data_IF_812744159658
#
_entry.id   IF_812744159658
#
_cell.length_a   1.000
_cell.length_b   1.000
_cell.length_c   1.000
_cell.angle_alpha   90.00
_cell.angle_beta   90.00
_cell.angle_gamma   90.00
#
_symmetry.space_group_name_H-M   'P 1'
#
loop_
_entity.id
_entity.type
_entity.pdbx_description
1 polymer ?
#
# COMPACT_ATOMS: atom_id res chain seq x y z
N UNK A 1 8.72 8.00 -6.18
CA UNK A 1 6.94 8.74 -6.19
C UNK A 1 6.17 7.98 -6.15
N UNK A 2 6.33 7.04 -6.63
CA UNK A 2 4.73 6.22 -7.01
C UNK A 2 4.27 5.74 -6.04
N UNK A 3 5.51 5.01 -4.90
CA UNK A 3 5.13 4.37 -3.76
C UNK A 3 4.30 5.22 -2.49
N UNK A 4 5.02 6.58 -2.74
CA UNK A 4 5.34 7.86 -1.88
C UNK A 4 3.29 8.50 -1.98
N UNK A 5 3.02 8.59 -3.41
CA UNK A 5 1.67 8.87 -3.81
C UNK A 5 0.41 7.78 -2.97
N UNK A 6 1.16 6.46 -3.25
CA UNK A 6 -0.18 5.41 -2.75
C UNK A 6 0.00 5.59 -1.08
N UNK A 7 1.09 5.83 -0.66
CA UNK A 7 1.36 5.85 0.59
C UNK A 7 0.08 7.00 0.96
N UNK A 8 0.42 8.29 0.39
CA UNK A 8 -0.26 9.51 0.99
C UNK A 8 -1.77 9.72 0.38
N UNK A 9 -1.60 9.03 -0.40
CA UNK A 9 -3.22 9.75 -0.95
C UNK A 9 -4.10 7.90 -1.58
N UNK A 10 -3.27 7.45 -2.20
CA UNK A 10 -4.31 6.25 -2.37
C UNK A 10 -4.75 5.09 -1.42
N UNK A 11 -4.05 5.04 -0.65
CA UNK A 11 -4.68 4.12 0.60
C UNK A 11 -5.71 5.29 1.24
N UNK A 12 -5.56 6.11 1.43
CA UNK A 12 -6.70 7.21 1.90
C UNK A 12 -8.63 6.85 0.64
N UNK A 13 -8.10 6.94 -0.06
CA UNK A 13 -9.27 6.69 -1.31
C UNK A 13 -9.27 5.25 -1.48
N UNK A 14 -8.92 4.60 -1.30
CA UNK A 14 -8.88 3.32 -1.12
C UNK A 14 -10.41 2.95 0.29
N UNK A 15 -9.95 3.81 1.68
CA UNK A 15 -10.81 3.80 2.65
C UNK A 15 -11.90 4.38 2.50
N UNK A 16 -11.73 5.69 1.42
CA UNK A 16 -12.85 6.50 1.40
C UNK A 16 -14.35 5.50 0.31
N UNK A 17 -13.57 4.69 -0.28
CA UNK A 17 -14.60 3.74 -0.98
C UNK A 17 -15.10 2.50 -0.52
N UNK A 18 -14.88 2.12 0.89
CA UNK A 18 -15.17 1.36 1.54
C UNK A 18 -15.46 1.76 2.67
N UNK A 19 -15.88 3.28 3.08
CA UNK A 19 -15.58 3.89 4.13
C UNK A 19 -16.70 2.74 5.19
N UNK A 20 -18.00 2.44 5.23
CA UNK A 20 -19.14 1.97 6.13
C UNK A 20 -19.11 0.67 5.47
N UNK A 21 -19.15 -0.06 6.74
CA UNK A 21 -19.43 -1.63 6.81
C UNK A 21 -20.67 -1.63 7.48
N UNK A 22 -21.25 -2.70 7.01
CA UNK A 22 -22.76 -2.78 7.87
C UNK A 22 -23.14 -5.09 7.75
N UNK A 23 -23.65 -4.56 8.82
CA UNK A 23 -23.94 -5.91 9.12
C UNK A 23 -25.22 -6.72 9.11
N UNK A 24 -25.18 -7.92 8.03
CA UNK A 24 -26.41 -8.51 7.71
C UNK A 24 -27.74 -8.70 8.58
N UNK A 25 -26.94 -9.38 9.82
CA UNK A 25 -27.44 -9.66 11.05
C UNK A 25 -27.73 -8.97 12.08
N UNK A 26 -27.56 -7.96 11.71
CA UNK A 26 -27.94 -6.57 12.91
C UNK A 26 -27.34 -5.12 12.02
N UNK A 27 -28.89 -4.66 11.59
CA UNK A 27 -29.00 -3.22 11.13
C UNK A 27 -28.47 -2.36 11.82
N UNK A 28 -28.47 -2.82 13.32
CA UNK A 28 -28.56 -0.98 13.97
C UNK A 28 -26.25 -0.78 14.51
N UNK A 29 -26.47 -2.26 14.02
CA UNK A 29 -24.48 -2.74 14.11
C UNK A 29 -24.13 -1.54 12.74
N UNK A 30 -23.26 -0.62 12.62
CA UNK A 30 -22.55 0.00 11.36
C UNK A 30 -21.00 0.35 12.25
N UNK A 31 -19.99 0.01 11.06
CA UNK A 31 -18.84 0.37 11.60
C UNK A 31 -18.34 1.47 10.30
N UNK A 32 -17.84 2.68 10.65
CA UNK A 32 -16.82 3.30 9.75
C UNK A 32 -15.74 3.87 9.45
N UNK A 33 -14.77 3.77 8.57
CA UNK A 33 -13.53 4.14 8.82
C UNK A 33 -13.44 5.86 8.47
N UNK A 34 -12.97 6.31 9.29
CA UNK A 34 -12.64 7.92 9.29
C UNK A 34 -11.49 8.15 8.56
N UNK A 35 -10.29 7.83 9.16
CA UNK A 35 -8.83 7.79 8.38
C UNK A 35 -7.79 6.85 8.28
N UNK A 36 -6.92 6.60 7.82
CA UNK A 36 -5.88 5.91 7.17
C UNK A 36 -4.66 6.65 7.35
N UNK A 37 -3.60 5.86 8.12
CA UNK A 37 -2.25 6.55 8.03
C UNK A 37 -1.44 5.42 8.59
N UNK A 38 -0.34 5.43 8.13
CA UNK A 38 1.18 4.75 7.89
C UNK A 38 1.88 5.09 9.08
N UNK A 39 2.52 4.65 9.70
CA UNK A 39 3.45 5.42 10.59
C UNK A 39 4.94 5.03 9.69
N UNK A 40 6.01 5.20 11.21
CA UNK A 40 7.42 5.37 10.35
C UNK A 40 7.81 3.05 11.16
N UNK A 41 8.27 2.83 10.16
CA UNK A 41 9.09 1.53 10.31
C UNK A 41 9.43 1.33 11.87
N UNK A 42 8.61 0.32 12.45
CA UNK A 42 8.80 -0.31 13.88
C UNK A 42 8.84 -1.48 14.15
N UNK A 43 9.17 -1.46 15.18
CA UNK A 43 9.23 -3.29 15.59
C UNK A 43 8.44 -3.25 16.81
N UNK A 44 7.61 -3.99 17.16
CA UNK A 44 6.98 -4.26 18.49
C UNK A 44 7.65 -5.69 19.17
N UNK A 45 8.41 -5.24 20.39
CA UNK A 45 8.76 -6.62 20.82
C UNK A 45 8.38 -6.84 22.34
N UNK A 46 7.74 -7.63 22.44
CA UNK A 46 7.08 -8.22 24.19
C UNK A 46 5.91 -6.57 24.22
N UNK A 47 6.44 -5.81 24.78
CA UNK A 47 5.86 -4.70 25.63
C UNK A 47 6.09 -3.50 25.14
N UNK A 48 7.11 -3.65 24.23
CA UNK A 48 7.98 -2.11 23.92
C UNK A 48 7.86 -2.48 22.34
N UNK A 49 7.37 -0.67 21.95
CA UNK A 49 7.49 -0.64 20.47
C UNK A 49 8.61 0.14 20.40
N UNK A 50 9.54 -0.20 19.11
CA UNK A 50 10.95 0.59 18.50
C UNK A 50 10.39 1.32 17.46
N UNK A 51 10.16 2.89 17.80
CA UNK A 51 9.91 3.85 16.31
C UNK A 51 10.77 4.18 15.44
N UNK A 52 12.48 3.55 15.83
CA UNK A 52 13.61 3.96 14.54
C UNK A 52 14.37 2.57 14.09
N UNK A 53 13.77 1.57 13.75
CA UNK A 53 14.50 0.29 12.96
C UNK A 53 14.91 1.00 11.84
N UNK A 54 16.08 0.41 11.27
CA UNK A 54 17.27 0.54 10.91
C UNK A 54 16.70 -0.78 9.48
N UNK A 55 16.95 -0.13 8.26
CA UNK A 55 16.86 -1.35 7.31
C UNK A 55 17.94 -1.96 7.47
N UNK A 56 19.29 -2.05 7.88
CA UNK A 56 20.54 -2.45 8.48
C UNK A 56 20.34 -3.47 9.54
N UNK A 57 19.61 -3.30 10.39
CA UNK A 57 18.68 -4.28 10.92
C UNK A 57 17.91 -4.89 11.18
N UNK A 58 17.30 -4.64 10.14
CA UNK A 58 15.83 -5.80 9.39
C UNK A 58 16.46 -6.58 8.60
N UNK A 59 17.87 -6.33 7.95
CA UNK A 59 19.06 -7.38 6.88
C UNK A 59 19.29 -8.08 8.15
N UNK A 60 19.87 -7.59 9.23
CA UNK A 60 20.81 -8.31 9.86
C UNK A 60 19.97 -9.70 11.07
N UNK A 61 18.62 -9.37 11.43
CA UNK A 61 17.59 -10.33 12.18
C UNK A 61 16.50 -10.52 11.58
N UNK A 62 16.43 -11.31 9.88
CA UNK A 62 15.72 -11.41 9.19
C UNK A 62 14.35 -10.88 9.16
N UNK A 63 14.27 -9.82 9.38
CA UNK A 63 12.89 -9.24 10.11
C UNK A 63 12.59 -8.12 8.35
N UNK A 64 11.10 -7.98 8.18
CA UNK A 64 10.41 -7.34 7.40
C UNK A 64 10.62 -5.95 8.26
N UNK A 65 11.08 -5.12 6.76
CA UNK A 65 10.98 -3.23 7.57
C UNK A 65 9.67 -3.25 6.96
N UNK A 66 8.92 -2.71 8.24
CA UNK A 66 7.68 -2.41 7.94
C UNK A 66 6.85 -1.12 9.11
N UNK A 67 6.24 -0.25 8.40
CA UNK A 67 5.28 0.53 9.21
C UNK A 67 3.84 0.24 9.89
N UNK A 68 3.59 0.52 10.91
CA UNK A 68 2.09 -0.27 11.44
C UNK A 68 1.20 1.03 10.84
N UNK A 69 0.16 -0.04 10.20
CA UNK A 69 -1.53 0.77 9.89
C UNK A 69 -1.82 0.76 10.82
N UNK A 70 -1.77 2.14 11.17
CA UNK A 70 -3.64 2.66 11.83
C UNK A 70 -4.66 3.75 11.29
N UNK A 71 -5.93 2.87 11.51
CA UNK A 71 -6.93 3.87 11.43
C UNK A 71 -8.02 4.48 12.46
N UNK A 72 -9.25 5.41 12.00
CA UNK A 72 -10.01 6.11 13.35
C UNK A 72 -11.09 5.24 12.60
N UNK A 73 -11.46 5.18 13.47
CA UNK A 73 -12.59 3.91 13.52
C UNK A 73 -13.85 4.90 14.33
N UNK A 74 -15.19 4.62 13.87
CA UNK A 74 -16.21 5.02 14.82
C UNK A 74 -17.69 4.09 14.19
N UNK A 75 -18.34 3.53 15.41
CA UNK A 75 -19.20 2.37 15.62
C UNK A 75 -19.87 2.81 16.55
N UNK A 76 -20.98 1.91 16.34
CA UNK A 76 -22.55 2.07 16.82
C UNK A 76 -22.26 0.67 17.97
N UNK A 77 -22.16 1.18 19.76
CA UNK A 77 -22.56 0.36 20.42
C UNK A 77 -23.90 0.30 21.53
N UNK A 78 -24.64 -0.51 21.15
CA UNK A 78 -26.24 -0.08 21.36
C UNK A 78 -26.32 1.09 21.31
N UNK A 79 -26.99 1.93 21.94
CA UNK A 79 -27.41 3.05 21.58
C UNK A 79 -26.55 4.38 21.14
N UNK A 80 -24.85 3.77 21.71
CA UNK A 80 -24.36 4.94 21.75
C UNK A 80 -23.31 4.52 20.77
N UNK A 81 -22.28 5.89 20.02
CA UNK A 81 -21.94 6.19 18.87
C UNK A 81 -20.28 6.51 19.68
N UNK A 82 -19.47 4.96 19.16
CA UNK A 82 -17.97 5.25 20.16
C UNK A 82 -16.87 5.07 19.07
N UNK A 83 -16.05 6.80 19.10
CA UNK A 83 -14.86 6.55 18.17
C UNK A 83 -13.58 6.17 19.25
N UNK A 84 -13.11 5.26 17.96
CA UNK A 84 -11.51 4.58 18.89
C UNK A 84 -10.70 5.56 17.33
N UNK A 85 -9.70 6.20 17.70
CA UNK A 85 -8.51 6.53 17.21
C UNK A 85 -7.24 5.48 16.82
N UNK A 86 -6.53 5.49 16.21
CA UNK A 86 -4.81 4.85 16.26
C UNK A 86 -5.52 3.63 16.07
N UNK A 87 -6.66 2.81 15.84
CA UNK A 87 -6.33 1.58 15.61
C UNK A 87 -5.60 0.42 14.82
N UNK A 88 -4.32 -0.22 15.42
CA UNK A 88 -3.75 -1.09 14.37
C UNK A 88 -4.50 -2.17 13.91
N UNK A 89 -4.20 -1.72 12.93
CA UNK A 89 -4.84 -2.65 11.28
C UNK A 89 -4.15 -3.74 10.84
N UNK A 90 -2.92 -3.35 10.89
CA UNK A 90 -1.32 -4.11 10.49
C UNK A 90 -0.56 -3.68 10.43
N UNK A 91 0.45 -4.28 9.19
CA UNK A 91 1.83 -3.44 9.03
C UNK A 91 1.78 -3.28 7.37
N UNK A 92 2.53 -2.23 6.88
CA UNK A 92 3.06 -2.17 5.66
C UNK A 92 4.45 -2.20 5.91
N UNK A 93 4.73 -3.17 4.47
CA UNK A 93 6.48 -3.29 3.95
C UNK A 93 6.67 -1.24 3.53
N UNK A 94 7.54 -1.18 3.95
CA UNK A 94 8.45 0.20 3.93
C UNK A 94 9.51 0.28 2.73
N UNK A 95 9.04 1.02 1.29
CA UNK A 95 10.38 0.84 0.32
C UNK A 95 11.38 1.96 0.90
N UNK A 96 12.72 1.54 0.76
CA UNK A 96 13.79 2.31 1.40
C UNK A 96 14.26 3.45 0.31
N UNK A 97 13.94 4.76 1.40
CA UNK A 97 14.10 5.81 0.55
C UNK A 97 12.91 6.75 -0.15
N UNK A 98 11.87 6.07 0.67
CA UNK A 98 10.38 6.71 0.38
C UNK A 98 10.37 7.34 1.50
N UNK A 99 9.44 8.79 1.72
CA UNK A 99 9.01 9.67 2.50
C UNK A 99 8.56 9.20 3.74
N UNK A 100 8.16 7.64 3.89
CA UNK A 100 8.22 7.10 5.39
C UNK A 100 9.38 6.35 6.04
N UNK A 101 9.92 6.59 5.30
CA UNK A 101 12.02 5.40 5.42
C UNK A 101 12.39 6.21 6.04
N UNK A 102 13.25 5.42 7.35
CA UNK A 102 14.21 6.49 8.02
C UNK A 102 14.98 7.28 7.44
N UNK A 103 15.66 6.73 6.04
CA UNK A 103 17.06 7.29 5.05
C UNK A 103 16.48 8.72 4.59
N UNK A 104 15.32 8.72 4.27
CA UNK A 104 14.53 9.88 3.47
C UNK A 104 15.42 11.23 4.09
N UNK A 105 16.50 11.78 2.95
CA UNK A 105 16.83 13.08 3.55
C UNK A 105 17.64 13.23 3.67
N UNK A 106 18.47 12.25 5.01
CA UNK A 106 19.28 12.49 5.64
C UNK A 106 20.99 12.31 5.08
N UNK A 107 22.13 13.00 5.68
CA UNK A 107 22.91 13.47 4.82
C UNK A 107 23.90 12.11 4.85
N UNK A 108 25.05 12.12 4.18
CA UNK A 108 26.23 11.15 3.83
C UNK A 108 26.47 10.89 5.32
N UNK A 109 26.70 11.70 6.63
CA UNK A 109 27.11 11.67 7.86
C UNK A 109 26.34 10.66 8.46
N UNK A 110 25.20 11.18 8.26
CA UNK A 110 23.79 10.36 9.16
C UNK A 110 23.84 9.21 8.63
N UNK A 111 23.48 9.03 7.20
CA UNK A 111 23.26 7.41 6.58
C UNK A 111 25.15 6.88 7.16
N UNK A 112 25.84 7.11 6.95
CA UNK A 112 27.04 6.52 7.52
C UNK A 112 27.12 5.55 9.05
N UNK A 113 26.45 7.13 9.84
CA UNK A 113 25.40 6.38 11.30
C UNK A 113 24.96 5.11 11.47
N UNK A 114 24.24 4.96 10.15
CA UNK A 114 22.77 4.43 10.17
C UNK A 114 23.56 2.76 9.63
N UNK A 115 24.60 3.18 9.41
CA UNK A 115 25.34 1.94 8.36
C UNK A 115 24.71 1.55 7.32
N UNK A 116 24.05 2.83 6.44
CA UNK A 116 23.55 2.60 4.85
C UNK A 116 24.59 3.31 4.05
N UNK A 117 24.48 3.14 2.75
CA UNK A 117 25.71 3.68 1.52
C UNK A 117 24.77 4.61 0.85
N UNK A 118 25.38 5.78 0.82
CA UNK A 118 25.05 7.09 0.37
C UNK A 118 24.75 6.84 -1.05
N UNK A 119 25.77 5.91 -1.68
CA UNK A 119 25.14 5.69 -3.32
C UNK A 119 24.13 4.77 -3.46
N UNK A 120 23.54 3.80 -2.55
CA UNK A 120 22.44 2.98 -2.62
C UNK A 120 21.22 3.90 -3.49
N UNK A 121 20.84 3.43 -4.58
CA UNK A 121 19.66 3.81 -4.97
C UNK A 121 18.36 4.04 -4.11
N UNK A 122 18.04 2.69 -3.21
CA UNK A 122 16.72 2.70 -2.39
C UNK A 122 15.82 1.92 -3.53
N UNK A 123 14.27 2.30 -3.03
CA UNK A 123 13.35 1.63 -4.18
C UNK A 123 13.23 0.31 -3.97
N UNK A 124 13.76 -0.92 -3.19
CA UNK A 124 13.20 -2.16 -2.72
C UNK A 124 12.60 -1.98 -2.29
N UNK A 125 11.97 -3.35 -1.28
CA UNK A 125 11.65 -3.33 0.30
C UNK A 125 12.76 -4.71 0.68
N UNK A 126 12.78 -4.65 2.31
CA UNK A 126 13.53 -5.89 3.03
C UNK A 126 12.30 -6.34 3.34
N UNK A 127 12.27 -7.85 3.18
CA UNK A 127 11.23 -9.13 3.80
C UNK A 127 12.06 -9.95 4.46
N UNK A 128 11.68 -10.17 5.16
CA UNK A 128 12.50 -11.31 5.94
C UNK A 128 13.73 -11.28 5.73
N UNK A 129 14.42 -10.03 6.49
CA UNK A 129 15.80 -10.05 5.98
C UNK A 129 16.15 -9.99 4.70
N UNK A 130 16.01 -10.29 3.67
CA UNK A 130 15.79 -10.07 2.43
C UNK A 130 15.63 -8.75 1.35
N UNK A 131 16.44 -8.49 0.32
CA UNK A 131 16.08 -7.31 -0.68
C UNK A 131 15.23 -8.18 -1.60
N UNK A 132 14.28 -7.04 -1.95
CA UNK A 132 12.94 -7.59 -3.26
C UNK A 132 12.51 -6.35 -4.13
N UNK A 133 12.60 -6.26 -5.12
CA UNK A 133 12.36 -4.85 -6.07
C UNK A 133 10.95 -5.93 -6.52
N UNK A 134 10.08 -4.89 -6.62
CA UNK A 134 8.74 -5.39 -7.51
C UNK A 134 9.52 -4.76 -8.75
N UNK A 135 9.27 -5.60 -9.78
CA UNK A 135 9.38 -5.67 -11.10
C UNK A 135 8.34 -4.66 -12.02
N UNK A 136 8.79 -3.64 -13.05
CA UNK A 136 7.93 -2.67 -13.28
C UNK A 136 7.29 -3.72 -14.47
N UNK A 137 5.49 -4.16 -14.47
CA UNK A 137 4.87 -4.61 -15.34
C UNK A 137 4.23 -3.68 -16.64
N UNK A 138 4.47 -4.17 -17.85
CA UNK A 138 4.02 -3.39 -19.14
C UNK A 138 2.40 -3.88 -19.25
N UNK A 139 1.75 -3.04 -19.07
CA UNK A 139 0.17 -3.91 -19.66
C UNK A 139 -0.50 -3.19 -20.84
N UNK A 140 -1.05 -3.30 -21.34
CA UNK A 140 -1.60 -3.18 -22.75
C UNK A 140 -2.87 -1.67 -22.02
N UNK A 141 -2.59 -0.44 -22.69
CA UNK A 141 -3.83 0.18 -22.63
C UNK A 141 -5.25 0.18 -22.38
N UNK A 142 -5.72 0.00 -21.17
CA UNK A 142 -7.11 0.12 -20.52
C UNK A 142 -8.14 1.00 -21.45
N UNK A 143 -9.32 1.00 -21.71
CA UNK A 143 -10.25 1.36 -22.47
C UNK A 143 -9.45 2.66 -23.31
N UNK A 144 -9.10 1.54 -24.45
CA UNK A 144 -8.48 1.64 -25.56
C UNK A 144 -9.03 1.06 -26.53
N UNK A 145 -9.14 1.61 -28.07
CA UNK A 145 -10.09 0.36 -29.02
C UNK A 145 -8.46 0.03 -29.89
N UNK A 146 -8.32 -0.88 -29.99
CA UNK A 146 -7.58 -1.14 -30.66
C UNK A 146 -7.88 -2.36 -32.16
N UNK A 147 -7.22 -1.86 -32.90
CA UNK A 147 -7.66 -2.69 -34.44
C UNK A 147 -6.67 -3.26 -34.28
N UNK A 148 -7.04 -4.96 -34.72
CA UNK A 148 -5.98 -6.00 -35.05
C UNK A 148 -6.52 -7.19 -36.16
N UNK A 149 -6.08 -7.92 -36.67
CA UNK A 149 -5.93 -9.22 -37.54
C UNK A 149 -6.56 -10.26 -37.16
N UNK A 150 -7.28 -10.99 -37.04
CA UNK A 150 -7.63 -12.38 -36.75
C UNK A 150 -6.76 -13.35 -36.94
N UNK A 151 -6.47 -14.67 -36.60
CA UNK A 151 -5.85 -15.96 -37.80
C UNK A 151 -6.66 -15.44 -38.84
N UNK A 152 -7.77 -15.76 -39.19
CA UNK A 152 -8.48 -15.51 -39.97
C UNK A 152 -8.12 -14.34 -41.16
N UNK A 153 -7.61 -13.55 -40.77
CA UNK A 153 -6.88 -12.61 -41.35
C UNK A 153 -8.61 -11.41 -41.43
N UNK A 154 -9.18 -11.72 -40.44
CA UNK A 154 -10.77 -10.72 -40.63
C UNK A 154 -10.40 -9.51 -39.06
N UNK A 155 -10.93 -8.20 -39.69
CA UNK A 155 -10.56 -7.34 -39.01
C UNK A 155 -11.00 -7.43 -37.99
N UNK A 156 -10.51 -7.21 -36.27
CA UNK A 156 -11.29 -6.92 -35.15
C UNK A 156 -11.20 -5.62 -34.83
N UNK A 157 -11.69 -5.43 -33.31
CA UNK A 157 -11.40 -3.94 -32.73
C UNK A 157 -11.65 -4.75 -31.28
N UNK A 158 -10.96 -4.82 -30.42
CA UNK A 158 -10.86 -5.08 -28.77
C UNK A 158 -10.60 -3.70 -28.24
N UNK A 159 -11.38 -3.91 -27.03
CA UNK A 159 -11.61 -3.10 -26.00
C UNK A 159 -11.22 -3.86 -24.38
N UNK A 160 -10.39 -3.61 -23.67
CA UNK A 160 -9.77 -3.97 -22.22
C UNK A 160 -10.51 -2.84 -21.68
N UNK A 161 -11.69 -2.84 -21.15
CA UNK A 161 -12.15 -2.20 -20.15
C UNK A 161 -12.12 -2.07 -18.40
N UNK A 162 -11.58 -1.20 -18.07
CA UNK A 162 -11.05 -1.04 -16.79
C UNK A 162 -11.68 -0.02 -15.65
N UNK A 163 -12.19 -0.47 -14.62
CA UNK A 163 -13.43 0.61 -13.73
C UNK A 163 -12.43 0.29 -12.23
N UNK A 164 -13.18 0.86 -11.35
CA UNK A 164 -13.12 0.35 -9.98
C UNK A 164 -13.12 -0.42 -9.22
N UNK A 165 -14.09 -1.21 -10.35
CA UNK A 165 -15.07 -2.08 -9.41
C UNK A 165 -14.64 -3.57 -10.31
N UNK A 166 -14.68 -3.39 -11.98
CA UNK A 166 -14.57 -4.28 -12.66
C UNK A 166 -13.66 -4.23 -14.25
N UNK A 167 -13.31 -5.39 -14.57
CA UNK A 167 -12.32 -5.43 -15.71
C UNK A 167 -13.16 -6.21 -16.45
N UNK A 168 -13.52 -5.97 -17.84
CA UNK A 168 -14.03 -6.15 -19.07
C UNK A 168 -13.33 -6.23 -20.16
N UNK A 169 -13.10 -7.80 -21.16
CA UNK A 169 -12.76 -7.08 -22.73
C UNK A 169 -14.28 -7.46 -23.84
N UNK A 170 -13.61 -7.11 -24.40
CA UNK A 170 -14.83 -6.86 -25.63
C UNK A 170 -14.05 -6.92 -26.60
N UNK A 171 -14.97 -7.93 -27.57
CA UNK A 171 -14.04 -7.85 -29.26
C UNK A 171 -15.16 -7.95 -29.96
N UNK A 172 -15.03 -7.58 -31.18
CA UNK A 172 -15.96 -7.21 -32.27
C UNK A 172 -15.66 -7.27 -33.20
N UNK A 173 -16.32 -8.24 -34.32
CA UNK A 173 -15.60 -8.24 -35.51
C UNK A 173 -16.15 -7.65 -36.13
N UNK A 174 -15.69 -7.34 -37.56
CA UNK A 174 -15.84 -6.30 -38.75
C UNK A 174 -16.32 -6.68 -39.75
#
# INVERSE_FOLDING_TARGET
DSYNFFVDKDIKAIVRANEKLTVQSDPHFWLKYNDIRIGKPSIEEELRVFDDVTPHQSRMRDMTYSAVISVDVEYTRGNSIVTHRNVNIGRMPVMLRSNRCILAGKSRAELEKLQECFYDPGGYFIVNGNEKVILIQEQLSKNRIIIELDKDKHVCASVTSSTAVRKSKTIVYL
#
